data_IF_587394005210
#
_entry.id   IF_587394005210
#
_cell.length_a   1.000
_cell.length_b   1.000
_cell.length_c   1.000
_cell.angle_alpha   90.00
_cell.angle_beta   90.00
_cell.angle_gamma   90.00
#
_symmetry.space_group_name_H-M   'P 1'
#
loop_
_entity.id
_entity.type
_entity.pdbx_description
1 polymer ?
#
# COMPACT_ATOMS: atom_id res chain seq x y z
N UNK A 1 2.89 26.16 35.18
CA UNK A 1 1.33 25.19 35.43
C UNK A 1 0.57 25.80 34.51
N UNK A 2 0.84 24.26 33.17
CA UNK A 2 0.01 24.59 32.10
C UNK A 2 -1.39 23.86 32.50
N UNK A 3 -2.75 24.77 32.99
CA UNK A 3 -4.03 24.23 32.82
C UNK A 3 -4.62 23.33 31.22
N UNK A 4 -4.02 22.48 31.17
CA UNK A 4 -4.71 21.15 29.79
C UNK A 4 -5.96 20.85 30.14
N UNK A 5 -6.80 21.93 30.36
CA UNK A 5 -8.27 21.69 30.91
C UNK A 5 -9.22 22.36 29.41
N UNK A 6 -9.59 21.16 28.43
CA UNK A 6 -10.01 21.92 27.57
C UNK A 6 -11.70 21.87 27.72
N UNK A 7 -11.91 21.04 28.53
CA UNK A 7 -13.72 20.98 29.26
C UNK A 7 -13.96 22.25 29.65
N UNK A 8 -13.42 23.16 29.41
CA UNK A 8 -13.79 24.67 29.20
C UNK A 8 -14.63 25.06 28.43
N UNK A 9 -14.16 24.57 27.16
CA UNK A 9 -13.91 25.24 25.81
C UNK A 9 -14.93 23.91 25.06
N UNK A 10 -14.84 22.74 25.60
CA UNK A 10 -15.74 21.80 24.56
C UNK A 10 -16.38 20.38 25.69
N UNK A 11 -17.55 20.02 24.88
CA UNK A 11 -17.97 18.91 25.58
C UNK A 11 -18.44 17.48 24.58
N UNK A 12 -18.70 16.76 25.21
CA UNK A 12 -19.44 15.52 24.35
C UNK A 12 -20.84 15.27 24.30
N UNK A 13 -21.49 15.71 23.50
CA UNK A 13 -22.74 15.55 23.74
C UNK A 13 -23.05 14.21 22.57
N UNK A 14 -24.76 13.39 23.13
CA UNK A 14 -25.28 12.41 22.47
C UNK A 14 -25.95 12.81 21.43
N UNK A 15 -26.87 12.22 20.38
CA UNK A 15 -27.57 12.44 19.39
C UNK A 15 -28.76 11.68 19.69
N UNK A 16 -29.78 11.94 18.75
CA UNK A 16 -30.83 10.90 18.86
C UNK A 16 -30.80 8.91 18.59
N UNK A 17 -29.43 9.24 17.45
CA UNK A 17 -29.17 7.74 17.77
C UNK A 17 -27.95 7.29 18.25
N UNK A 18 -27.66 7.86 19.01
CA UNK A 18 -26.78 7.81 20.65
C UNK A 18 -25.27 7.87 19.78
N UNK A 19 -24.90 8.51 18.59
CA UNK A 19 -23.23 8.75 18.40
C UNK A 19 -22.45 10.02 18.98
N UNK A 20 -21.88 9.88 19.22
CA UNK A 20 -21.39 11.03 20.19
C UNK A 20 -20.46 12.59 19.50
N UNK A 21 -20.95 13.42 19.41
CA UNK A 21 -20.53 14.59 19.36
C UNK A 21 -19.73 15.40 19.92
N UNK A 22 -18.54 16.33 19.16
CA UNK A 22 -17.61 16.82 20.18
C UNK A 22 -18.21 18.57 19.77
N UNK A 23 -18.77 18.85 21.11
CA UNK A 23 -19.58 20.61 21.09
C UNK A 23 -19.06 21.88 21.27
N UNK A 24 -18.91 22.87 20.84
CA UNK A 24 -18.20 23.62 21.46
C UNK A 24 -18.98 24.59 22.36
N UNK A 25 -18.44 24.93 23.30
CA UNK A 25 -19.23 25.56 24.91
C UNK A 25 -18.98 27.22 24.78
N UNK A 26 -18.14 27.87 24.08
CA UNK A 26 -18.39 28.99 24.14
C UNK A 26 -17.52 29.71 22.87
N UNK A 27 -17.78 30.67 22.44
CA UNK A 27 -17.27 31.57 20.79
C UNK A 27 -15.79 31.01 21.02
N UNK A 28 -15.27 30.82 20.10
CA UNK A 28 -14.06 30.63 19.97
C UNK A 28 -13.29 32.15 19.05
N UNK A 29 -12.38 32.52 19.07
CA UNK A 29 -11.72 33.77 17.58
C UNK A 29 -10.55 33.24 17.98
N UNK A 30 -9.88 32.99 17.04
CA UNK A 30 -8.47 33.41 16.88
C UNK A 30 -7.43 33.88 16.99
N UNK A 31 -8.51 35.18 16.45
CA UNK A 31 -7.63 36.57 16.49
C UNK A 31 -7.68 37.23 17.63
N UNK A 32 -8.83 36.93 18.74
CA UNK A 32 -9.14 37.01 19.85
C UNK A 32 -8.00 36.57 21.07
N UNK A 33 -7.94 35.28 20.95
CA UNK A 33 -7.26 33.72 21.37
C UNK A 33 -6.26 33.48 20.72
N UNK A 34 -5.03 33.95 20.91
CA UNK A 34 -4.15 32.65 20.04
C UNK A 34 -3.62 31.79 21.39
N UNK A 35 -4.16 31.10 22.01
CA UNK A 35 -3.82 30.03 22.83
C UNK A 35 -4.96 29.29 22.82
N UNK A 36 -5.66 29.77 21.82
CA UNK A 36 -7.08 28.48 21.64
C UNK A 36 -6.29 27.57 20.92
N UNK A 37 -5.20 26.29 21.37
CA UNK A 37 -4.86 25.50 20.65
C UNK A 37 -5.05 24.21 21.83
N UNK A 38 -5.79 23.23 21.15
CA UNK A 38 -6.16 22.21 22.54
C UNK A 38 -5.55 20.90 21.80
N UNK A 39 -5.00 19.85 22.87
CA UNK A 39 -4.29 18.50 22.90
C UNK A 39 -5.06 17.77 22.81
N UNK A 40 -5.08 16.47 21.87
CA UNK A 40 -5.86 15.44 21.60
C UNK A 40 -4.61 14.52 21.97
N UNK A 41 -5.07 13.60 22.96
CA UNK A 41 -4.54 12.33 23.74
C UNK A 41 -4.68 11.38 21.79
N UNK A 42 -3.19 11.06 22.13
CA UNK A 42 -3.64 9.49 21.47
C UNK A 42 -4.04 8.17 22.51
N UNK A 43 -4.90 7.73 22.55
CA UNK A 43 -4.96 6.89 23.29
C UNK A 43 -4.85 5.27 22.84
N UNK A 44 -4.41 5.16 22.15
CA UNK A 44 -3.80 3.80 21.17
C UNK A 44 -2.80 4.26 20.35
N UNK A 45 -1.51 3.28 20.20
CA UNK A 45 -0.48 3.36 18.64
C UNK A 45 0.01 2.29 18.49
N UNK A 46 0.37 2.12 17.55
CA UNK A 46 0.87 0.70 16.84
C UNK A 46 1.54 1.06 15.98
N UNK A 47 2.36 -0.15 15.59
CA UNK A 47 3.23 0.11 14.05
C UNK A 47 2.97 -0.94 13.68
N UNK A 48 3.39 -1.42 11.99
CA UNK A 48 3.36 -2.97 11.43
C UNK A 48 4.61 -4.09 12.07
N UNK A 49 5.35 -3.50 12.79
CA UNK A 49 6.32 -4.56 13.09
C UNK A 49 6.58 -5.09 14.25
N UNK A 50 6.65 -3.73 15.36
CA UNK A 50 6.23 -3.66 16.60
C UNK A 50 4.73 -3.29 16.94
N UNK A 51 4.53 -3.77 18.33
CA UNK A 51 3.68 -3.71 19.06
C UNK A 51 2.43 -3.98 18.13
N UNK A 52 1.69 -4.88 17.65
CA UNK A 52 0.73 -5.06 16.47
C UNK A 52 -0.53 -5.16 17.01
N UNK A 53 -1.43 -4.70 16.93
CA UNK A 53 -2.36 -4.09 17.04
C UNK A 53 -3.69 -5.42 17.95
N UNK A 54 -3.75 -6.84 17.28
CA UNK A 54 -3.95 -7.92 17.61
C UNK A 54 -3.59 -8.11 19.24
N UNK A 55 -1.92 -8.31 19.15
CA UNK A 55 -1.26 -8.29 20.50
C UNK A 55 -0.93 -7.61 21.45
N UNK A 56 -1.41 -5.92 20.85
CA UNK A 56 -1.74 -5.33 21.81
C UNK A 56 -2.87 -5.73 22.66
N UNK A 57 -3.89 -6.06 21.88
CA UNK A 57 -5.71 -5.62 22.48
C UNK A 57 -5.36 -7.41 23.40
N UNK A 58 -4.65 -8.53 22.73
CA UNK A 58 -4.32 -9.47 23.86
C UNK A 58 -3.97 -9.27 24.93
N UNK A 59 -2.62 -8.56 24.80
CA UNK A 59 -1.74 -8.33 26.18
C UNK A 59 -2.67 -7.30 27.52
N UNK A 60 -3.10 -6.36 26.69
CA UNK A 60 -3.59 -5.13 27.59
C UNK A 60 -5.20 -5.32 27.52
N UNK A 61 -5.59 -5.61 28.58
CA UNK A 61 -7.26 -6.25 29.03
C UNK A 61 -7.86 -4.91 29.19
N UNK A 62 -7.27 -3.65 29.34
CA UNK A 62 -8.22 -2.37 29.92
C UNK A 62 -7.90 -1.80 28.28
N UNK A 63 -7.50 -1.89 27.03
CA UNK A 63 -7.12 -1.32 25.88
C UNK A 63 -8.21 -2.08 25.11
N UNK A 64 -8.94 -3.40 25.55
CA UNK A 64 -9.71 -4.25 24.62
C UNK A 64 -11.02 -3.16 24.95
N UNK A 65 -10.95 -3.60 26.32
CA UNK A 65 -12.46 -2.35 26.91
C UNK A 65 -13.04 -1.22 26.83
N UNK A 66 -11.43 0.01 26.21
CA UNK A 66 -11.25 1.35 26.36
C UNK A 66 -11.93 1.46 24.48
N UNK A 67 -11.34 0.41 23.61
CA UNK A 67 -11.78 0.41 22.60
C UNK A 67 -13.25 0.08 21.93
N UNK A 68 -13.42 -1.02 23.00
CA UNK A 68 -14.48 -1.27 22.29
C UNK A 68 -15.77 -0.43 22.88
N UNK A 69 -15.76 0.38 24.14
CA UNK A 69 -16.44 1.31 24.56
C UNK A 69 -16.31 2.64 23.41
N UNK A 70 -15.17 3.03 23.47
CA UNK A 70 -14.83 4.50 21.94
C UNK A 70 -15.14 3.88 21.05
N UNK A 71 -15.03 2.84 20.09
CA UNK A 71 -15.67 2.68 18.85
C UNK A 71 -17.12 2.02 18.78
N UNK A 72 -18.20 2.16 20.16
CA UNK A 72 -19.57 2.09 20.28
C UNK A 72 -19.65 0.40 20.15
N UNK A 73 -19.03 -0.95 20.29
CA UNK A 73 -19.07 -1.78 20.01
C UNK A 73 -20.00 -2.61 21.19
N UNK A 74 -21.21 -2.81 21.14
CA UNK A 74 -21.79 -3.57 21.72
C UNK A 74 -21.09 -5.01 22.28
N UNK A 75 -20.80 -5.40 23.23
CA UNK A 75 -20.21 -6.66 23.42
C UNK A 75 -21.31 -7.53 23.64
N UNK A 76 -20.84 -8.56 23.20
CA UNK A 76 -22.22 -9.70 23.79
C UNK A 76 -21.57 -10.66 24.73
N UNK A 77 -22.25 -10.65 25.68
CA UNK A 77 -22.10 -11.39 27.22
C UNK A 77 -21.92 -12.92 26.38
N UNK A 78 -21.79 -13.73 25.81
CA UNK A 78 -21.28 -15.16 25.38
C UNK A 78 -19.72 -14.68 24.16
N UNK A 79 -19.79 -13.77 23.76
CA UNK A 79 -18.47 -13.54 22.87
C UNK A 79 -17.20 -14.28 23.98
N UNK A 80 -16.19 -14.79 23.35
CA UNK A 80 -14.65 -14.80 23.89
C UNK A 80 -14.02 -13.85 23.47
N UNK A 81 -12.90 -13.30 24.39
CA UNK A 81 -12.14 -12.60 23.96
C UNK A 81 -11.56 -12.62 22.58
N UNK A 82 -11.27 -13.19 21.88
CA UNK A 82 -10.76 -13.27 20.51
C UNK A 82 -11.38 -13.05 19.38
N UNK A 83 -13.05 -13.56 19.45
CA UNK A 83 -14.20 -12.61 19.07
C UNK A 83 -14.00 -10.88 19.11
N UNK A 84 -14.11 -10.71 20.21
CA UNK A 84 -14.30 -9.28 20.48
C UNK A 84 -13.03 -8.94 20.16
N UNK A 85 -11.81 -8.98 20.00
CA UNK A 85 -10.38 -8.21 19.53
C UNK A 85 -10.94 -8.47 18.13
N UNK A 86 -11.68 -9.49 17.29
CA UNK A 86 -11.99 -9.32 16.07
C UNK A 86 -12.71 -7.87 15.68
N UNK A 87 -13.65 -8.12 16.44
CA UNK A 87 -14.61 -7.03 16.04
C UNK A 87 -14.06 -5.43 16.18
N UNK A 88 -13.44 -5.37 17.56
CA UNK A 88 -12.31 -4.00 17.37
C UNK A 88 -11.65 -3.79 16.58
N UNK A 89 -10.65 -4.83 15.70
CA UNK A 89 -10.04 -4.73 14.45
C UNK A 89 -10.59 -4.52 13.41
N UNK A 90 -11.55 -4.88 13.29
CA UNK A 90 -12.50 -4.84 11.80
C UNK A 90 -12.88 -3.40 11.95
N UNK A 91 -13.99 -2.70 13.17
CA UNK A 91 -14.27 -1.40 13.37
C UNK A 91 -12.93 -0.27 13.48
N UNK A 92 -11.55 -0.83 14.20
CA UNK A 92 -10.54 0.41 14.59
C UNK A 92 -10.50 1.14 12.71
N UNK A 93 -10.19 0.85 12.10
CA UNK A 93 -10.01 1.66 10.76
C UNK A 93 -10.85 2.88 10.65
N UNK A 94 -12.21 3.12 11.38
CA UNK A 94 -12.64 4.22 11.22
C UNK A 94 -11.98 5.10 11.75
N UNK A 95 -11.76 5.23 12.84
CA UNK A 95 -10.49 5.94 14.36
C UNK A 95 -9.07 6.04 13.66
N UNK A 96 -8.56 5.09 13.04
CA UNK A 96 -7.03 5.59 12.90
C UNK A 96 -6.66 6.10 11.89
N UNK A 97 -5.93 7.10 12.25
CA UNK A 97 -4.82 7.92 11.59
C UNK A 97 -3.40 7.21 11.67
N UNK A 98 -2.45 8.18 10.93
CA UNK A 98 -1.54 7.93 11.00
C UNK A 98 -0.23 9.23 11.02
N UNK A 99 1.34 8.96 11.16
CA UNK A 99 2.10 9.88 10.88
C UNK A 99 3.18 9.30 10.97
N UNK A 100 4.37 10.01 10.86
CA UNK A 100 5.49 9.29 10.44
C UNK A 100 6.86 10.26 10.75
N UNK A 101 7.78 10.03 11.25
CA UNK A 101 9.02 10.92 11.78
C UNK A 101 9.56 11.18 10.49
N UNK A 102 9.49 12.80 10.25
CA UNK A 102 10.13 13.49 9.13
C UNK A 102 11.85 13.25 9.08
N UNK A 103 12.47 13.10 10.68
CA UNK A 103 14.01 12.77 10.43
C UNK A 103 14.34 11.65 10.02
N UNK A 104 13.35 10.60 9.84
CA UNK A 104 13.91 9.11 9.52
C UNK A 104 13.93 9.46 7.74
N UNK A 105 14.55 8.73 6.79
CA UNK A 105 14.79 8.60 5.53
C UNK A 105 13.20 7.62 5.12
N UNK A 106 12.16 7.80 4.06
CA UNK A 106 11.42 7.32 3.57
C UNK A 106 11.57 5.82 4.17
N UNK A 107 12.34 5.35 3.51
CA UNK A 107 12.60 3.52 3.84
C UNK A 107 12.82 3.35 5.24
N UNK A 108 13.43 4.40 6.03
CA UNK A 108 13.15 3.64 7.47
C UNK A 108 12.46 4.61 8.87
N UNK A 109 11.57 5.20 7.65
CA UNK A 109 10.46 5.73 8.23
C UNK A 109 9.28 4.70 8.59
N UNK A 110 8.82 4.16 9.41
CA UNK A 110 7.86 3.35 9.59
C UNK A 110 6.39 3.72 9.73
N UNK A 111 5.57 3.58 9.72
CA UNK A 111 4.56 4.36 9.81
C UNK A 111 3.75 4.07 11.35
N UNK A 112 3.66 5.18 11.82
CA UNK A 112 2.82 5.50 13.23
C UNK A 112 1.65 4.67 12.83
N UNK A 113 0.91 4.54 13.69
CA UNK A 113 -0.85 4.35 13.41
C UNK A 113 -0.97 4.89 14.68
N UNK A 114 -2.61 5.57 14.82
CA UNK A 114 -2.70 5.47 16.16
C UNK A 114 -4.12 6.02 16.23
N UNK A 115 -4.86 5.84 17.30
CA UNK A 115 -6.28 5.90 17.44
C UNK A 115 -6.41 7.04 18.45
N UNK A 116 -7.11 8.14 18.28
CA UNK A 116 -7.48 8.85 19.44
C UNK A 116 -8.06 8.80 20.57
N UNK A 117 -8.13 9.64 21.84
CA UNK A 117 -9.26 10.00 23.03
C UNK A 117 -10.39 9.95 22.48
N UNK A 118 -11.18 9.48 23.27
CA UNK A 118 -12.49 9.58 23.22
C UNK A 118 -13.16 10.69 22.69
N UNK A 119 -12.49 12.21 22.96
CA UNK A 119 -12.32 13.65 22.62
C UNK A 119 -12.93 13.34 21.17
N UNK A 120 -10.83 13.46 20.61
CA UNK A 120 -10.99 13.38 19.35
C UNK A 120 -11.13 12.24 18.15
N UNK A 121 -11.66 11.19 18.92
CA UNK A 121 -12.78 10.32 18.07
C UNK A 121 -14.09 10.41 17.83
N UNK A 122 -14.54 11.96 18.86
CA UNK A 122 -15.45 12.10 18.50
C UNK A 122 -15.86 13.24 17.80
N UNK A 123 -14.69 13.96 16.93
CA UNK A 123 -15.09 15.38 15.73
C UNK A 123 -15.50 14.12 14.59
N UNK A 124 -16.08 14.65 14.23
CA UNK A 124 -16.29 14.61 12.55
C UNK A 124 -15.87 15.10 11.45
N UNK A 125 -16.31 14.30 10.46
CA UNK A 125 -15.69 14.92 9.11
C UNK A 125 -16.77 16.11 8.71
N UNK A 126 -16.29 17.41 8.32
CA UNK A 126 -16.91 18.32 7.45
C UNK A 126 -16.00 18.74 6.04
N UNK A 127 -17.07 18.83 5.03
CA UNK A 127 -16.14 19.48 4.46
C UNK A 127 -16.24 21.21 4.33
N UNK A 128 -16.39 21.59 5.02
CA UNK A 128 -15.96 23.10 5.77
C UNK A 128 -15.92 22.96 7.15
N UNK A 129 -14.74 22.53 7.75
CA UNK A 129 -14.28 22.08 8.95
C UNK A 129 -14.64 23.46 9.71
N UNK A 130 -14.56 23.44 11.31
CA UNK A 130 -14.64 24.25 12.20
C UNK A 130 -13.14 24.85 12.86
N UNK A 131 -12.35 23.20 12.72
CA UNK A 131 -10.90 23.09 13.38
C UNK A 131 -9.87 22.53 12.50
N UNK A 132 -8.64 22.47 12.53
CA UNK A 132 -7.58 22.26 11.82
C UNK A 132 -7.10 20.93 13.21
N UNK A 133 -6.31 19.93 12.27
CA UNK A 133 -5.51 18.91 13.35
C UNK A 133 -4.50 18.31 13.21
N UNK A 134 -3.34 18.43 13.44
CA UNK A 134 -2.27 17.76 13.28
C UNK A 134 -1.21 17.21 14.21
N UNK A 135 -0.56 16.07 13.74
CA UNK A 135 0.47 14.88 14.72
C UNK A 135 1.14 15.97 15.34
N UNK A 136 1.54 15.58 16.66
CA UNK A 136 2.69 16.66 17.28
C UNK A 136 3.55 15.62 18.10
N UNK A 137 4.72 15.79 17.26
CA UNK A 137 5.76 14.59 18.52
C UNK A 137 6.25 15.31 19.55
N UNK A 138 6.10 15.20 21.01
CA UNK A 138 6.50 15.99 22.08
C UNK A 138 8.29 15.32 22.59
N UNK A 139 9.13 15.61 22.16
CA UNK A 139 10.54 14.94 21.92
C UNK A 139 10.76 14.71 23.56
N UNK A 140 10.81 15.59 24.01
CA UNK A 140 11.35 15.53 25.86
C UNK A 140 10.31 14.72 26.42
N UNK A 141 9.16 14.36 26.47
CA UNK A 141 8.30 13.60 26.72
C UNK A 141 8.15 12.12 26.18
N UNK A 142 8.56 12.04 25.10
CA UNK A 142 8.45 11.08 24.04
C UNK A 142 7.60 10.25 23.49
N UNK A 143 6.52 11.36 24.09
CA UNK A 143 4.87 11.31 23.31
C UNK A 143 4.53 12.00 22.32
N UNK A 144 3.56 11.48 22.01
CA UNK A 144 2.40 12.02 20.69
C UNK A 144 1.36 12.39 21.12
N UNK A 145 0.45 13.54 20.26
CA UNK A 145 -0.71 13.98 20.59
C UNK A 145 -0.71 14.78 19.85
N UNK A 146 -2.46 14.94 19.23
CA UNK A 146 -2.47 15.81 18.14
C UNK A 146 -3.09 17.19 18.64
N UNK A 147 -2.17 18.36 18.21
CA UNK A 147 -2.70 19.38 17.63
C UNK A 147 -4.04 20.02 17.19
N UNK A 148 -4.80 20.51 18.02
CA UNK A 148 -6.18 21.23 17.54
C UNK A 148 -6.61 22.21 17.56
N UNK A 149 -6.95 23.37 16.53
CA UNK A 149 -6.84 24.97 16.21
C UNK A 149 -8.09 25.34 15.47
N UNK A 150 -8.95 26.52 15.71
CA UNK A 150 -9.72 26.96 14.82
C UNK A 150 -9.00 27.42 13.68
N UNK A 151 -9.51 27.38 12.66
CA UNK A 151 -9.02 28.27 11.36
C UNK A 151 -9.67 29.64 11.88
N UNK A 152 -10.98 29.87 11.47
CA UNK A 152 -11.60 30.91 11.82
C UNK A 152 -12.47 30.80 13.09
N UNK A 153 -13.58 31.97 13.12
CA UNK A 153 -14.36 32.19 14.21
C UNK A 153 -15.54 31.30 14.53
N UNK A 154 -15.82 30.33 15.60
CA UNK A 154 -16.25 28.99 15.93
C UNK A 154 -17.24 29.76 16.79
N UNK A 155 -18.83 29.38 17.17
CA UNK A 155 -19.69 29.83 17.87
C UNK A 155 -19.81 29.13 18.96
N UNK A 156 -20.59 29.42 19.94
CA UNK A 156 -20.79 28.43 20.99
C UNK A 156 -22.16 27.76 20.15
N UNK A 157 -21.93 26.08 20.38
CA UNK A 157 -23.02 25.00 20.16
C UNK A 157 -22.47 24.65 19.16
N UNK A 158 -21.91 25.13 18.09
CA UNK A 158 -21.47 24.52 17.24
C UNK A 158 -20.49 23.41 17.24
N UNK A 159 -20.61 22.10 16.32
CA UNK A 159 -19.70 21.11 15.91
C UNK A 159 -18.14 21.57 16.07
N UNK A 160 -17.56 20.36 16.79
CA UNK A 160 -16.51 20.69 15.95
C UNK A 160 -15.89 19.34 15.39
N UNK A 161 -15.50 19.79 13.73
CA UNK A 161 -15.45 19.07 12.97
C UNK A 161 -14.03 19.40 12.42
N UNK A 162 -13.75 18.11 11.70
CA UNK A 162 -12.68 18.42 10.86
C UNK A 162 -12.65 17.86 9.60
N UNK A 163 -11.91 18.05 8.36
CA UNK A 163 -11.34 17.64 7.35
C UNK A 163 -10.44 16.07 7.33
N UNK A 164 -11.19 15.20 7.76
CA UNK A 164 -10.47 13.87 7.39
C UNK A 164 -9.03 13.65 5.73
N UNK A 165 -9.94 14.20 4.79
CA UNK A 165 -9.71 13.88 3.52
C UNK A 165 -8.98 15.06 2.99
N UNK A 166 -7.26 15.26 2.83
CA UNK A 166 -6.61 15.70 2.21
C UNK A 166 -6.83 15.22 0.43
N UNK A 167 -7.39 15.76 -0.48
CA UNK A 167 -7.62 15.75 -1.84
C UNK A 167 -7.01 16.63 -2.50
N UNK A 168 -6.63 16.69 -4.01
CA UNK A 168 -6.11 17.84 -4.91
C UNK A 168 -7.22 18.10 -5.11
N UNK A 169 -8.73 17.67 -5.85
CA UNK A 169 -9.21 17.93 -6.51
C UNK A 169 -10.62 17.51 -5.71
N UNK A 170 -11.96 17.91 -6.42
CA UNK A 170 -13.54 17.35 -5.47
C UNK A 170 -13.54 15.96 -6.06
N UNK A 171 -13.29 15.57 -7.48
CA UNK A 171 -13.94 13.99 -7.62
C UNK A 171 -12.58 13.06 -6.46
N UNK A 172 -11.59 13.37 -6.94
CA UNK A 172 -10.62 13.24 -5.50
C UNK A 172 -11.10 12.52 -4.07
N UNK A 173 -11.51 14.06 -3.79
CA UNK A 173 -12.45 14.34 -2.25
C UNK A 173 -13.79 13.25 -1.98
N UNK A 174 -14.66 13.37 -2.90
CA UNK A 174 -15.80 12.52 -3.36
C UNK A 174 -15.12 11.12 -3.05
N UNK A 175 -14.36 10.55 -4.06
CA UNK A 175 -14.15 9.23 -4.11
C UNK A 175 -13.34 8.99 -2.84
N UNK A 176 -12.53 9.56 -1.77
CA UNK A 176 -12.13 8.87 -0.45
C UNK A 176 -13.15 9.07 0.77
N UNK A 177 -14.09 10.65 0.58
CA UNK A 177 -15.47 10.43 1.44
C UNK A 177 -15.67 9.19 1.76
N UNK A 178 -15.87 8.76 -0.31
CA UNK A 178 -17.16 7.52 -0.27
C UNK A 178 -16.16 6.01 0.51
N UNK A 179 -15.03 6.20 0.32
CA UNK A 179 -14.19 5.18 0.75
C UNK A 179 -14.23 4.71 2.28
N UNK A 180 -14.03 5.78 3.03
CA UNK A 180 -13.43 6.21 4.27
C UNK A 180 -14.91 5.77 5.31
N UNK A 181 -15.95 6.66 4.62
CA UNK A 181 -17.64 6.32 5.07
C UNK A 181 -18.13 5.41 5.29
N UNK A 182 -17.52 4.16 3.77
CA UNK A 182 -18.29 2.93 3.54
C UNK A 182 -18.77 2.39 5.10
N UNK A 183 -20.22 1.63 4.63
CA UNK A 183 -21.19 1.58 3.82
C UNK A 183 -21.85 3.07 3.89
N UNK A 184 -21.75 3.83 5.39
CA UNK A 184 -22.60 4.67 5.80
C UNK A 184 -22.82 6.22 4.39
N UNK A 185 -21.23 6.48 3.59
CA UNK A 185 -21.30 7.64 3.02
C UNK A 185 -21.89 7.68 1.68
N UNK A 186 -23.16 7.59 2.09
CA UNK A 186 -24.55 7.09 0.57
C UNK A 186 -24.08 8.33 -0.36
N UNK A 187 -24.08 9.44 0.59
CA UNK A 187 -23.92 10.99 -0.24
C UNK A 187 -22.63 10.76 -1.64
N UNK A 188 -21.56 10.66 -0.95
CA UNK A 188 -20.56 10.91 -1.60
C UNK A 188 -20.46 9.40 -2.63
N UNK A 189 -20.87 8.45 -2.10
CA UNK A 189 -20.98 6.75 -3.29
C UNK A 189 -22.05 6.97 -4.36
N UNK A 190 -22.85 8.08 -4.35
CA UNK A 190 -24.05 8.45 -5.44
C UNK A 190 -23.65 9.44 -6.77
N UNK A 191 -22.06 10.07 -6.24
CA UNK A 191 -21.84 10.75 -7.27
C UNK A 191 -20.26 10.05 -8.13
N UNK A 192 -19.92 8.72 -7.67
CA UNK A 192 -19.19 7.86 -7.73
C UNK A 192 -19.00 7.51 -9.41
N UNK A 193 -20.51 7.02 -9.86
CA UNK A 193 -20.51 6.44 -11.37
C UNK A 193 -20.53 8.01 -11.87
N UNK A 194 -21.04 9.42 -12.17
CA UNK A 194 -20.33 10.34 -12.57
C UNK A 194 -19.28 10.31 -12.87
N UNK A 195 -18.31 10.28 -11.76
CA UNK A 195 -16.79 10.63 -11.70
C UNK A 195 -15.89 9.16 -12.52
N UNK A 196 -16.24 8.23 -12.31
CA UNK A 196 -15.89 7.36 -13.33
C UNK A 196 -15.85 7.62 -15.19
N UNK A 197 -17.47 7.89 -15.27
CA UNK A 197 -17.69 8.36 -16.38
C UNK A 197 -17.04 9.42 -17.31
N UNK A 198 -16.65 10.69 -16.30
CA UNK A 198 -16.08 11.94 -16.86
C UNK A 198 -14.48 11.44 -16.75
N UNK A 199 -14.22 11.03 -15.48
CA UNK A 199 -12.51 10.14 -16.23
C UNK A 199 -11.98 9.30 -17.12
N UNK A 200 -13.52 8.61 -17.66
CA UNK A 200 -13.28 7.20 -19.36
C UNK A 200 -12.88 8.64 -19.78
N UNK A 201 -13.84 9.17 -20.26
CA UNK A 201 -14.12 10.60 -21.38
C UNK A 201 -12.73 11.39 -21.25
N UNK A 202 -12.43 12.17 -20.52
CA UNK A 202 -10.82 12.86 -20.30
C UNK A 202 -9.56 11.62 -21.31
N UNK A 203 -9.54 10.47 -20.54
CA UNK A 203 -8.77 9.10 -20.43
C UNK A 203 -8.46 9.10 -21.73
N UNK A 204 -9.50 8.58 -22.40
CA UNK A 204 -9.95 8.54 -24.05
C UNK A 204 -9.21 9.31 -25.43
N UNK A 205 -9.12 11.08 -24.51
CA UNK A 205 -9.05 12.07 -25.33
C UNK A 205 -7.15 12.30 -25.27
N UNK A 206 -6.69 12.09 -24.06
CA UNK A 206 -5.47 12.55 -23.60
C UNK A 206 -4.08 11.47 -23.68
N UNK A 207 -3.47 11.29 -25.11
CA UNK A 207 -2.75 10.18 -25.36
C UNK A 207 -1.35 11.00 -24.60
N UNK A 208 -1.23 12.03 -23.83
CA UNK A 208 -0.42 13.26 -23.15
C UNK A 208 0.02 12.63 -21.81
N UNK A 209 -0.93 12.08 -20.79
CA UNK A 209 -0.80 11.55 -19.36
C UNK A 209 0.31 10.69 -19.73
N UNK A 210 0.31 10.05 -20.54
CA UNK A 210 1.25 8.37 -20.33
C UNK A 210 2.44 8.83 -20.56
N UNK A 211 2.81 10.69 -21.27
CA UNK A 211 4.26 10.24 -21.16
C UNK A 211 4.72 11.34 -20.17
N UNK A 212 3.94 11.83 -18.93
CA UNK A 212 4.56 12.32 -18.16
C UNK A 212 4.37 11.05 -16.71
N UNK A 213 3.72 10.14 -16.97
CA UNK A 213 4.02 8.80 -15.94
C UNK A 213 5.15 8.05 -16.45
N UNK A 214 5.23 7.84 -17.43
CA UNK A 214 6.54 7.04 -17.91
C UNK A 214 7.91 7.50 -17.53
N UNK A 215 8.11 9.40 -17.12
CA UNK A 215 9.53 9.70 -16.86
C UNK A 215 9.58 9.96 -15.44
N UNK A 216 8.93 8.99 -14.73
CA UNK A 216 8.75 9.38 -13.06
C UNK A 216 10.51 9.21 -12.76
N UNK A 217 11.19 8.41 -13.53
CA UNK A 217 12.92 8.06 -13.06
C UNK A 217 13.83 8.53 -13.79
N UNK A 218 13.85 9.59 -14.76
CA UNK A 218 14.39 10.43 -15.52
C UNK A 218 15.50 9.29 -16.48
N UNK A 219 14.75 7.96 -16.77
CA UNK A 219 15.33 7.35 -17.98
C UNK A 219 15.59 8.24 -19.43
N UNK A 220 16.96 7.99 -19.75
CA UNK A 220 17.65 8.39 -20.95
C UNK A 220 17.59 7.46 -21.84
N UNK A 221 16.68 7.07 -23.02
CA UNK A 221 16.83 6.67 -24.19
C UNK A 221 17.04 7.30 -25.32
N UNK A 222 17.74 6.57 -26.87
CA UNK A 222 17.82 7.14 -27.49
C UNK A 222 16.51 7.19 -28.69
N UNK A 223 16.87 8.16 -29.62
CA UNK A 223 15.62 8.26 -29.95
C UNK A 223 15.77 7.30 -31.59
N UNK A 224 16.74 6.73 -31.68
CA UNK A 224 17.35 6.40 -33.09
C UNK A 224 18.29 5.09 -32.22
N UNK A 225 18.14 3.99 -32.20
CA UNK A 225 18.58 2.41 -32.23
C UNK A 225 19.48 2.29 -33.21
N UNK A 226 20.75 2.17 -33.12
CA UNK A 226 22.00 1.93 -34.01
C UNK A 226 21.39 0.42 -34.30
N UNK A 227 21.73 -0.09 -35.48
CA UNK A 227 22.28 -1.29 -35.60
C UNK A 227 22.98 -2.27 -35.55
N UNK A 228 23.27 -2.72 -34.24
CA UNK A 228 24.66 -3.46 -33.69
C UNK A 228 24.93 -4.73 -34.22
N UNK A 229 26.27 -4.99 -35.10
CA UNK A 229 26.34 -5.74 -35.38
C UNK A 229 26.10 -6.95 -34.44
N UNK A 230 25.66 -8.00 -34.64
CA UNK A 230 25.44 -9.39 -33.98
C UNK A 230 26.36 -10.68 -33.56
N UNK A 231 27.45 -10.42 -33.67
CA UNK A 231 28.65 -10.96 -33.67
C UNK A 231 29.46 -10.04 -32.36
N UNK A 232 29.10 -11.34 -31.35
CA UNK A 232 30.03 -10.81 -30.52
C UNK A 232 31.46 -11.32 -30.24
N UNK A 233 32.45 -10.55 -29.88
CA UNK A 233 33.71 -10.74 -29.68
C UNK A 233 34.41 -12.05 -28.67
N UNK A 234 35.23 -13.08 -28.77
CA UNK A 234 35.52 -13.49 -28.37
C UNK A 234 37.18 -13.72 -27.70
N UNK A 235 37.19 -14.05 -25.94
CA UNK A 235 36.34 -13.88 -25.42
C UNK A 235 35.14 -13.07 -25.14
N UNK A 236 33.90 -13.42 -24.21
CA UNK A 236 32.73 -12.24 -24.46
C UNK A 236 32.93 -11.80 -22.93
N UNK A 237 33.12 -10.80 -23.13
CA UNK A 237 33.53 -9.54 -21.46
C UNK A 237 32.20 -9.55 -20.85
N UNK A 238 32.19 -10.09 -19.90
CA UNK A 238 30.68 -9.69 -19.17
C UNK A 238 31.12 -8.48 -17.88
N UNK A 239 30.47 -8.09 -17.58
CA UNK A 239 30.33 -6.80 -16.09
C UNK A 239 28.78 -7.37 -15.54
N UNK A 240 28.99 -7.66 -14.38
CA UNK A 240 27.74 -7.96 -13.63
C UNK A 240 28.38 -7.66 -12.15
N UNK A 241 27.16 -7.68 -11.44
CA UNK A 241 27.06 -7.82 -9.83
C UNK A 241 26.12 -8.99 -9.15
N UNK A 242 25.55 -9.50 -10.15
CA UNK A 242 24.96 -11.16 -9.92
C UNK A 242 25.43 -12.43 -9.43
N UNK A 243 25.85 -12.37 -8.31
CA UNK A 243 26.34 -13.77 -7.24
C UNK A 243 26.45 -15.55 -8.22
N UNK A 244 25.27 -15.11 -8.54
CA UNK A 244 24.88 -16.30 -9.46
C UNK A 244 25.56 -16.54 -10.33
N UNK A 245 25.67 -15.68 -11.33
CA UNK A 245 26.23 -15.81 -12.92
C UNK A 245 27.98 -15.95 -12.58
N UNK A 246 28.63 -15.47 -11.55
CA UNK A 246 29.92 -15.85 -10.77
C UNK A 246 30.03 -17.43 -10.80
N UNK A 247 29.27 -17.86 -10.06
CA UNK A 247 29.22 -19.41 -9.77
C UNK A 247 28.58 -20.41 -10.98
N UNK A 248 27.96 -20.02 -11.46
CA UNK A 248 27.38 -20.82 -12.79
C UNK A 248 27.73 -20.73 -14.42
N UNK A 249 28.23 -19.32 -14.54
CA UNK A 249 28.52 -19.15 -15.82
C UNK A 249 30.24 -19.66 -16.22
N UNK A 250 30.93 -20.94 -16.10
CA UNK A 250 31.99 -21.43 -16.35
C UNK A 250 32.43 -21.49 -17.80
N UNK A 251 31.54 -21.65 -19.20
CA UNK A 251 32.19 -21.57 -20.10
C UNK A 251 33.37 -20.89 -20.43
N UNK A 252 34.16 -21.23 -21.10
CA UNK A 252 35.66 -20.75 -21.06
C UNK A 252 35.08 -19.53 -21.94
N UNK A 253 34.33 -19.18 -23.22
CA UNK A 253 34.17 -18.20 -23.95
C UNK A 253 34.03 -16.64 -23.30
N UNK A 254 32.97 -16.83 -21.90
CA UNK A 254 32.97 -15.67 -21.00
C UNK A 254 34.12 -15.55 -20.21
N UNK A 255 34.47 -14.01 -19.90
CA UNK A 255 35.29 -13.36 -18.96
C UNK A 255 34.93 -12.54 -18.04
N UNK A 256 35.01 -12.52 -17.17
CA UNK A 256 34.60 -11.43 -16.08
C UNK A 256 35.68 -10.02 -15.90
N UNK A 257 35.18 -8.98 -16.60
CA UNK A 257 35.75 -7.49 -16.00
C UNK A 257 34.74 -6.54 -14.90
N UNK A 258 35.63 -6.68 -13.75
CA UNK A 258 35.46 -4.93 -12.71
C UNK A 258 35.10 -4.18 -13.76
N UNK A 259 35.28 -3.60 -14.93
CA UNK A 259 35.48 -2.78 -16.47
C UNK A 259 33.82 -2.61 -17.19
N UNK A 260 33.04 -2.28 -16.28
CA UNK A 260 31.57 -2.40 -17.12
C UNK A 260 31.57 -1.33 -18.66
N UNK A 261 32.24 -0.44 -18.83
CA UNK A 261 32.60 0.09 -19.94
C UNK A 261 33.81 -0.09 -20.84
N UNK A 262 34.55 -1.80 -20.64
CA UNK A 262 34.96 -2.46 -21.40
C UNK A 262 33.98 -3.97 -21.32
N UNK A 263 32.66 -4.10 -21.19
CA UNK A 263 31.95 -4.96 -21.12
C UNK A 263 31.36 -5.46 -22.53
N UNK A 264 31.17 -6.67 -23.25
CA UNK A 264 30.81 -6.75 -24.03
C UNK A 264 29.05 -7.03 -23.92
N UNK A 265 28.67 -7.68 -22.69
CA UNK A 265 27.78 -7.99 -21.88
C UNK A 265 27.57 -7.35 -20.19
N UNK A 266 26.73 -6.03 -20.21
CA UNK A 266 26.14 -6.02 -19.05
C UNK A 266 24.83 -6.36 -18.72
N UNK A 267 25.11 -7.20 -17.13
CA UNK A 267 23.91 -7.67 -16.46
C UNK A 267 24.03 -7.06 -15.38
N UNK A 268 23.23 -5.68 -14.69
CA UNK A 268 23.41 -5.35 -13.70
C UNK A 268 21.92 -5.85 -12.88
N UNK A 269 22.01 -5.92 -11.66
CA UNK A 269 20.62 -5.88 -10.68
C UNK A 269 20.28 -5.07 -10.35
N UNK A 270 21.00 -3.38 -10.43
CA UNK A 270 20.12 -2.53 -10.83
C UNK A 270 19.56 -2.11 -11.63
N UNK A 271 18.15 -0.69 -11.46
CA UNK A 271 17.76 -0.28 -12.63
C UNK A 271 18.57 0.31 -13.67
N UNK A 272 18.49 -0.16 -14.90
CA UNK A 272 19.47 0.81 -16.04
C UNK A 272 18.65 2.03 -16.44
N UNK A 273 19.26 3.36 -15.80
CA UNK A 273 18.48 4.62 -16.42
C UNK A 273 19.57 5.58 -17.55
N UNK A 274 20.11 5.34 -17.88
CA UNK A 274 21.32 5.94 -18.78
C UNK A 274 21.45 4.93 -20.14
N UNK A 275 20.37 4.40 -21.03
CA UNK A 275 20.31 3.85 -21.82
C UNK A 275 21.15 4.33 -22.78
N UNK A 276 20.99 6.22 -23.28
CA UNK A 276 22.19 6.52 -24.04
C UNK A 276 23.67 6.09 -23.66
N UNK A 277 24.05 6.15 -22.22
CA UNK A 277 25.47 5.78 -22.66
C UNK A 277 25.59 4.33 -22.65
N UNK A 278 24.97 3.08 -22.59
CA UNK A 278 24.91 1.73 -22.70
C UNK A 278 24.93 2.08 -24.46
N UNK A 279 24.28 2.55 -25.19
CA UNK A 279 23.79 2.44 -26.46
C UNK A 279 25.34 3.04 -27.39
N UNK A 280 25.79 4.21 -26.79
CA UNK A 280 26.59 4.79 -27.33
C UNK A 280 28.11 4.46 -27.33
N UNK A 281 28.05 3.16 -26.21
CA UNK A 281 29.79 2.65 -25.89
C UNK A 281 29.77 1.33 -27.15
N UNK A 282 30.56 1.52 -28.09
CA UNK A 282 30.96 0.78 -29.20
C UNK A 282 31.31 -0.91 -28.80
N UNK A 283 31.51 -1.05 -27.25
CA UNK A 283 32.21 -2.35 -26.68
C UNK A 283 30.68 -2.94 -26.58
N UNK A 284 29.21 -2.42 -25.93
CA UNK A 284 28.53 -3.07 -25.66
C UNK A 284 27.27 -3.51 -26.11
N UNK A 285 27.39 -4.79 -26.44
CA UNK A 285 26.62 -5.20 -27.07
C UNK A 285 25.20 -6.01 -26.79
N UNK A 286 24.98 -6.41 -25.13
CA UNK A 286 23.88 -6.76 -25.11
C UNK A 286 23.64 -6.25 -23.51
N UNK A 287 22.09 -5.96 -22.76
CA UNK A 287 22.46 -5.93 -21.65
C UNK A 287 21.04 -6.11 -21.07
N UNK A 288 20.82 -6.57 -19.69
CA UNK A 288 19.40 -7.50 -18.98
C UNK A 288 18.31 -6.67 -19.23
N UNK A 289 17.90 -5.27 -19.98
CA UNK A 289 16.80 -4.65 -19.00
C UNK A 289 16.40 -3.71 -20.18
N UNK A 290 14.85 -4.00 -20.61
CA UNK A 290 14.13 -3.15 -21.63
C UNK A 290 14.11 -1.58 -21.10
N UNK A 291 13.82 -0.79 -22.14
CA UNK A 291 13.69 0.77 -21.54
C UNK A 291 12.19 0.60 -21.86
N UNK A 292 12.04 1.01 -20.54
CA UNK A 292 10.38 1.18 -19.77
C UNK A 292 9.57 0.40 -18.96
N UNK A 293 10.79 -1.11 -19.05
CA UNK A 293 10.06 -2.38 -18.75
C UNK A 293 9.38 -2.25 -17.60
N UNK A 294 9.35 -0.96 -16.31
CA UNK A 294 8.73 -0.81 -15.34
C UNK A 294 7.17 -0.44 -15.64
N UNK A 295 6.82 0.10 -16.67
CA UNK A 295 5.46 -0.43 -16.85
C UNK A 295 4.62 -2.04 -16.76
N UNK A 296 5.54 -2.53 -16.70
CA UNK A 296 5.46 -4.19 -15.93
C UNK A 296 5.70 -4.66 -15.18
N UNK A 297 6.58 -4.13 -14.30
CA UNK A 297 7.71 -4.97 -13.41
C UNK A 297 6.96 -3.96 -11.67
N UNK A 298 6.52 -2.49 -12.28
CA UNK A 298 6.09 -1.41 -10.85
C UNK A 298 4.55 -1.80 -11.07
N UNK A 299 4.14 -1.89 -10.05
CA UNK A 299 2.53 -2.45 -9.67
C UNK A 299 1.81 -1.19 -9.61
N UNK A 300 1.99 0.11 -9.83
CA UNK A 300 1.06 1.21 -9.67
C UNK A 300 1.11 1.46 -11.30
N UNK A 301 2.23 1.02 -12.12
CA UNK A 301 2.44 1.28 -13.82
C UNK A 301 2.16 -0.03 -14.30
N UNK A 302 1.98 -1.27 -13.83
CA UNK A 302 1.15 -2.12 -14.23
C UNK A 302 -0.49 -1.87 -13.96
N UNK A 303 -0.63 -1.82 -13.05
CA UNK A 303 -1.88 -1.07 -12.87
C UNK A 303 -2.62 0.08 -13.81
N UNK A 304 -1.72 1.02 -14.15
CA UNK A 304 -2.67 1.85 -15.06
C UNK A 304 -2.05 1.29 -16.53
N UNK A 305 -1.34 0.44 -17.33
CA UNK A 305 -1.23 -0.25 -18.52
C UNK A 305 -2.00 -1.10 -18.23
N UNK A 306 -2.97 -1.68 -17.26
CA UNK A 306 -4.53 -3.09 -17.63
C UNK A 306 -5.18 -1.42 -17.33
N UNK A 307 -5.08 -0.83 -16.88
CA UNK A 307 -6.47 -0.25 -16.70
C UNK A 307 -6.79 0.50 -17.76
N UNK A 308 -6.15 1.48 -18.29
CA UNK A 308 -6.34 1.65 -20.18
C UNK A 308 -6.95 0.35 -20.77
N UNK A 309 -6.92 -0.27 -20.58
CA UNK A 309 -8.22 -1.53 -21.36
C UNK A 309 -8.92 -1.96 -20.54
N UNK A 310 -9.62 -1.80 -18.77
CA UNK A 310 -10.49 -2.40 -18.18
C UNK A 310 -10.98 -1.98 -17.11
N UNK A 311 -10.84 -0.46 -16.74
CA UNK A 311 -11.90 -0.40 -15.17
C UNK A 311 -12.99 0.03 -15.32
N UNK A 312 -14.08 -0.40 -14.11
CA UNK A 312 -15.30 -0.37 -13.94
C UNK A 312 -15.95 0.51 -12.83
N UNK A 313 -15.01 0.67 -11.43
CA UNK A 313 -15.48 0.48 -9.88
C UNK A 313 -15.08 1.45 -9.47
N UNK A 314 -15.74 2.02 -8.44
CA UNK A 314 -15.80 3.62 -6.97
C UNK A 314 -14.39 3.64 -6.29
N UNK A 315 -13.87 2.08 -5.47
CA UNK A 315 -12.97 2.19 -4.93
C UNK A 315 -11.48 2.27 -5.64
N UNK A 316 -11.42 2.15 -7.25
CA UNK A 316 -10.51 2.50 -7.99
C UNK A 316 -9.77 3.70 -8.27
N UNK A 317 -11.01 4.61 -8.03
CA UNK A 317 -11.05 6.07 -7.77
C UNK A 317 -10.68 6.53 -6.69
N UNK A 318 -11.07 5.98 -5.47
CA UNK A 318 -10.35 6.64 -4.51
C UNK A 318 -8.50 6.03 -4.11
N UNK A 319 -8.14 4.86 -4.58
CA UNK A 319 -7.14 4.76 -4.55
C UNK A 319 -6.07 5.68 -6.06
N UNK A 320 -6.33 6.19 -6.88
CA UNK A 320 -6.03 6.84 -7.96
C UNK A 320 -5.55 8.32 -6.87
N UNK A 321 -6.24 8.64 -6.64
CA UNK A 321 -6.68 10.06 -5.42
C UNK A 321 -5.70 10.28 -4.33
N UNK A 322 -5.25 9.32 -3.34
CA UNK A 322 -4.83 9.48 -2.39
C UNK A 322 -3.21 8.90 -2.20
N UNK A 323 -2.53 8.29 -2.96
CA UNK A 323 -1.75 7.68 -2.37
C UNK A 323 -0.48 7.57 -3.60
N UNK A 324 0.95 7.65 -3.48
CA UNK A 324 1.99 7.30 -4.11
C UNK A 324 1.86 6.37 -4.54
N UNK A 325 2.83 5.55 -5.21
CA UNK A 325 3.29 3.85 -5.55
C UNK A 325 2.58 2.62 -4.49
N UNK A 326 1.13 2.92 -4.61
CA UNK A 326 0.53 1.63 -3.96
C UNK A 326 -0.83 1.38 -4.37
N UNK A 327 -0.94 0.22 -4.55
CA UNK A 327 -2.11 -0.46 -5.21
C UNK A 327 -3.09 -1.52 -4.82
N UNK A 328 -4.35 -0.96 -4.10
CA UNK A 328 -5.26 -1.57 -3.67
C UNK A 328 -6.28 -2.59 -4.88
N UNK A 329 -6.63 -3.75 -4.51
CA UNK A 329 -6.83 -4.84 -5.21
C UNK A 329 -7.66 -5.58 -4.79
N UNK A 330 -9.09 -6.04 -5.44
CA UNK A 330 -9.60 -6.80 -5.34
C UNK A 330 -9.07 -8.58 -4.35
N UNK A 331 -9.32 -9.12 -3.05
CA UNK A 331 -8.66 -9.97 -2.61
C UNK A 331 -9.44 -11.11 -3.14
N UNK A 332 -8.43 -12.12 -3.37
CA UNK A 332 -9.37 -13.58 -3.65
C UNK A 332 -9.10 -13.90 -2.90
N UNK A 333 -10.79 -14.01 -2.46
CA UNK A 333 -11.57 -14.75 -1.38
C UNK A 333 -11.76 -16.33 -1.70
N UNK A 334 -11.51 -17.22 -2.77
CA UNK A 334 -11.61 -18.51 -3.11
C UNK A 334 -10.67 -18.97 -3.76
N UNK A 335 -9.33 -18.90 -3.35
CA UNK A 335 -8.29 -19.29 -4.45
C UNK A 335 -8.53 -20.75 -4.00
N UNK A 336 -7.75 -21.46 -5.16
CA UNK A 336 -7.55 -22.80 -5.00
C UNK A 336 -6.39 -23.37 -3.85
N UNK A 337 -6.41 -23.79 -3.66
CA UNK A 337 -5.36 -24.54 -2.37
C UNK A 337 -5.21 -25.76 -2.62
N UNK A 338 -4.04 -26.15 -1.95
CA UNK A 338 -3.42 -27.27 -2.08
C UNK A 338 -2.48 -27.52 -0.39
N UNK A 339 -3.24 -28.62 -0.02
CA UNK A 339 -3.39 -29.51 1.49
C UNK A 339 -4.05 -27.86 2.64
N UNK A 340 -4.96 -27.65 2.05
CA UNK A 340 -5.87 -26.59 2.15
C UNK A 340 -4.79 -25.29 2.34
N UNK A 341 -3.66 -25.26 1.95
CA UNK A 341 -3.10 -23.93 2.02
C UNK A 341 -2.72 -23.37 0.77
N UNK A 342 -3.50 -21.84 0.59
CA UNK A 342 -3.07 -20.65 -0.50
C UNK A 342 -1.81 -21.28 -1.02
N UNK A 343 -1.45 -20.80 -2.42
CA UNK A 343 -0.23 -20.93 -2.64
C UNK A 343 -0.35 -19.83 -4.66
N UNK A 344 1.08 -19.77 -4.93
CA UNK A 344 0.95 -18.88 -6.13
C UNK A 344 2.05 -19.69 -7.08
N UNK A 345 2.24 -19.63 -8.10
CA UNK A 345 3.05 -20.18 -9.17
C UNK A 345 3.87 -18.82 -9.30
N UNK A 346 5.63 -18.88 -9.51
CA UNK A 346 6.11 -18.23 -9.97
C UNK A 346 6.63 -18.95 -11.40
N UNK A 347 6.65 -18.22 -12.43
CA UNK A 347 7.18 -18.55 -14.18
C UNK A 347 8.16 -17.25 -13.98
N UNK A 348 9.28 -18.26 -14.98
CA UNK A 348 10.38 -17.19 -15.44
C UNK A 348 10.12 -16.96 -16.62
N UNK A 349 10.16 -15.63 -16.90
CA UNK A 349 10.16 -15.80 -18.56
C UNK A 349 10.82 -14.60 -18.93
N UNK A 350 11.63 -15.04 -20.19
CA UNK A 350 12.60 -13.76 -20.77
C UNK A 350 11.96 -13.23 -21.60
N UNK A 351 11.99 -12.12 -22.00
CA UNK A 351 11.95 -11.33 -23.45
C UNK A 351 13.08 -10.94 -24.07
N UNK A 352 13.29 -11.38 -25.21
CA UNK A 352 14.26 -11.78 -26.20
C UNK A 352 14.26 -9.95 -27.04
N UNK A 353 13.03 -10.19 -27.90
CA UNK A 353 13.24 -9.09 -28.75
C UNK A 353 11.61 -8.54 -28.57
N UNK A 354 11.15 -7.33 -29.10
CA UNK A 354 9.83 -6.76 -29.24
C UNK A 354 9.34 -6.59 -30.18
N UNK A 355 10.53 -7.01 -31.65
CA UNK A 355 10.11 -6.30 -33.30
C UNK A 355 10.44 -7.38 -33.76
N UNK A 356 10.46 -8.50 -33.77
CA UNK A 356 9.20 -9.32 -33.65
C UNK A 356 9.26 -10.06 -32.46
N UNK A 357 8.16 -9.84 -31.71
CA UNK A 357 7.86 -9.79 -30.08
C UNK A 357 8.25 -11.44 -30.09
N UNK A 358 9.42 -11.85 -28.97
CA UNK A 358 9.91 -13.08 -28.88
C UNK A 358 9.90 -13.09 -27.42
N UNK A 359 9.28 -14.33 -26.72
CA UNK A 359 9.32 -14.58 -25.73
C UNK A 359 9.48 -16.40 -25.55
N UNK A 360 10.38 -16.32 -24.00
CA UNK A 360 10.64 -17.63 -24.15
C UNK A 360 9.78 -17.84 -22.13
N UNK A 361 9.39 -18.78 -22.31
CA UNK A 361 8.78 -19.52 -20.49
C UNK A 361 9.79 -20.54 -20.01
N UNK A 362 10.11 -20.48 -19.25
CA UNK A 362 10.86 -21.15 -18.34
C UNK A 362 10.22 -22.86 -18.30
N UNK A 363 10.65 -23.98 -18.83
CA UNK A 363 9.57 -25.17 -18.73
C UNK A 363 9.31 -25.76 -17.52
N UNK A 364 10.30 -24.83 -16.17
CA UNK A 364 9.59 -25.02 -14.88
C UNK A 364 9.31 -23.88 -13.88
N UNK A 365 8.38 -24.22 -13.78
CA UNK A 365 8.27 -22.98 -12.46
C UNK A 365 8.06 -23.09 -11.07
N UNK A 366 7.42 -22.47 -10.04
CA UNK A 366 8.14 -22.38 -8.52
C UNK A 366 7.02 -22.45 -8.00
N UNK A 367 6.76 -23.04 -7.34
CA UNK A 367 5.56 -22.72 -6.24
C UNK A 367 6.10 -22.46 -5.00
N UNK A 368 5.12 -21.47 -4.71
CA UNK A 368 5.18 -21.10 -3.18
C UNK A 368 4.27 -20.98 -2.28
N UNK A 369 3.96 -21.54 -1.24
CA UNK A 369 2.75 -22.14 -0.41
C UNK A 369 3.03 -21.15 1.07
N UNK A 370 1.55 -20.65 1.33
CA UNK A 370 1.65 -20.37 2.74
C UNK A 370 1.54 -21.08 3.68
N UNK A 371 2.07 -20.73 4.69
CA UNK A 371 2.82 -21.24 5.60
C UNK A 371 1.32 -22.29 7.20
N UNK A 372 0.25 -21.24 6.79
CA UNK A 372 -0.90 -21.76 7.27
C UNK A 372 -2.34 -22.43 6.47
N UNK A 373 -3.26 -22.92 6.95
CA UNK A 373 -4.39 -23.26 6.04
C UNK A 373 -5.48 -22.33 5.79
N UNK A 374 -5.32 -22.09 4.26
CA UNK A 374 -6.34 -21.11 3.97
C UNK A 374 -7.76 -21.07 4.98
N UNK A 375 -7.50 -19.66 5.41
CA UNK A 375 -9.39 -19.40 6.16
C UNK A 375 -9.49 -17.36 5.60
N UNK A 376 -10.81 -17.10 6.07
CA UNK A 376 -11.04 -16.14 5.73
C UNK A 376 -11.38 -15.61 6.84
N UNK A 377 -11.12 -15.84 8.09
CA UNK A 377 -11.61 -15.18 9.77
C UNK A 377 -10.99 -14.05 10.08
N UNK A 378 -9.31 -14.08 9.21
CA UNK A 378 -8.30 -13.52 9.72
C UNK A 378 -7.29 -12.80 8.91
N UNK A 379 -7.46 -11.79 8.75
CA UNK A 379 -6.91 -11.14 7.53
C UNK A 379 -5.70 -10.69 7.70
N UNK A 380 -5.58 -10.43 9.09
CA UNK A 380 -4.19 -10.19 10.13
C UNK A 380 -3.01 -11.12 10.21
N UNK A 381 -3.43 -12.38 9.74
CA UNK A 381 -2.19 -13.52 9.96
C UNK A 381 -1.58 -13.59 8.71
N UNK A 382 -0.51 -13.25 8.65
CA UNK A 382 0.46 -12.88 7.30
C UNK A 382 0.69 -14.29 6.74
N UNK A 383 0.67 -15.47 8.05
CA UNK A 383 1.22 -16.98 7.46
C UNK A 383 -0.07 -17.72 6.60
N UNK A 384 -1.12 -17.38 6.95
CA UNK A 384 -2.68 -17.44 6.35
C UNK A 384 -2.59 -16.98 4.89
N UNK A 385 -2.22 -15.57 4.51
CA UNK A 385 -2.81 -14.68 3.58
C UNK A 385 -1.63 -14.88 2.42
N UNK A 386 -0.40 -14.29 2.74
CA UNK A 386 0.73 -14.63 2.31
C UNK A 386 1.41 -15.54 1.76
N UNK A 387 2.32 -15.93 0.62
CA UNK A 387 2.77 -17.08 0.05
C UNK A 387 4.29 -17.15 -0.16
N UNK A 388 4.37 -15.55 0.49
CA UNK A 388 6.02 -15.66 0.19
C UNK A 388 6.38 -14.72 1.80
N UNK A 389 7.46 -15.10 2.67
CA UNK A 389 7.72 -15.01 3.65
C UNK A 389 8.98 -14.11 3.65
N UNK A 390 9.46 -13.64 2.87
CA UNK A 390 10.76 -12.77 2.73
C UNK A 390 10.63 -11.18 3.23
N UNK A 391 9.59 -10.57 3.87
CA UNK A 391 8.79 -9.42 4.23
C UNK A 391 8.88 -9.58 5.79
N UNK A 392 9.48 -10.87 6.23
CA UNK A 392 9.25 -11.41 7.85
C UNK A 392 10.31 -11.93 8.12
N UNK A 393 9.96 -12.42 9.48
CA UNK A 393 11.31 -13.50 10.31
C UNK A 393 10.48 -15.02 10.31
N UNK A 394 9.41 -15.15 9.39
CA UNK A 394 8.58 -16.99 9.32
C UNK A 394 9.86 -17.16 8.07
N UNK A 395 9.85 -18.63 8.09
CA UNK A 395 10.42 -19.82 7.24
C UNK A 395 9.29 -19.40 6.04
N UNK A 396 9.98 -19.48 4.92
CA UNK A 396 9.22 -19.81 3.58
C UNK A 396 9.23 -21.30 3.49
N UNK A 397 8.17 -22.11 3.05
CA UNK A 397 7.45 -22.82 2.83
C UNK A 397 7.65 -23.09 1.07
N UNK A 398 8.50 -23.97 0.46
CA UNK A 398 8.49 -24.46 -0.95
C UNK A 398 7.94 -25.73 -1.39
N UNK A 399 7.12 -25.77 -1.86
CA UNK A 399 6.51 -27.26 -2.08
C UNK A 399 7.12 -27.83 -3.98
N UNK A 400 7.88 -28.82 -4.07
CA UNK A 400 7.96 -29.31 -5.21
C UNK A 400 7.61 -29.63 -6.08
N UNK A 401 7.68 -29.32 -7.47
CA UNK A 401 6.69 -29.83 -8.55
C UNK A 401 6.18 -30.97 -8.58
N UNK A 402 7.18 -31.83 -8.16
CA UNK A 402 6.69 -33.35 -8.60
C UNK A 402 5.46 -33.49 -6.82
N UNK A 403 5.93 -33.17 -6.21
CA UNK A 403 5.46 -32.90 -4.22
C UNK A 403 3.87 -32.36 -4.91
N UNK A 404 3.44 -31.19 -5.47
CA UNK A 404 2.91 -30.69 -6.01
C UNK A 404 1.53 -31.40 -6.90
N UNK A 405 1.99 -32.21 -7.81
CA UNK A 405 1.42 -32.96 -8.89
C UNK A 405 0.77 -34.06 -8.37
N UNK A 406 1.33 -34.59 -7.30
CA UNK A 406 1.27 -35.82 -6.50
C UNK A 406 -0.01 -35.58 -5.79
N UNK A 407 0.09 -34.06 -5.18
CA UNK A 407 -0.86 -34.14 -4.25
C UNK A 407 -2.32 -33.44 -4.41
N UNK A 408 -1.89 -32.57 -5.83
CA UNK A 408 -3.22 -32.65 -7.31
C UNK A 408 -3.70 -33.65 -7.22
N UNK A 409 -3.16 -34.62 -7.75
CA UNK A 409 -3.76 -35.86 -8.68
C UNK A 409 -4.49 -36.43 -6.91
N UNK A 410 -4.08 -36.45 -5.73
CA UNK A 410 -4.85 -36.98 -4.60
C UNK A 410 -5.98 -36.16 -4.23
N UNK A 411 -5.87 -34.76 -4.20
CA UNK A 411 -7.26 -33.65 -3.50
C UNK A 411 -8.11 -33.73 -4.68
N UNK A 412 -7.45 -33.85 -5.72
CA UNK A 412 -8.45 -33.40 -7.39
C UNK A 412 -8.30 -34.54 -8.30
N UNK A 413 -9.03 -36.04 -7.87
CA UNK A 413 -8.68 -36.80 -8.79
C UNK A 413 -9.04 -37.05 -10.20
N UNK A 414 -10.10 -35.81 -10.58
CA UNK A 414 -11.05 -35.45 -11.63
C UNK A 414 -10.71 -34.49 -12.35
N UNK A 415 -9.90 -34.03 -12.15
CA UNK A 415 -8.84 -32.84 -12.67
C UNK A 415 -7.38 -33.26 -13.09
N UNK A 416 -7.42 -32.75 -14.38
CA UNK A 416 -6.44 -33.20 -15.64
C UNK A 416 -5.31 -32.10 -15.05
N UNK A 417 -4.09 -32.27 -14.64
CA UNK A 417 -3.19 -31.61 -14.36
C UNK A 417 -2.10 -31.53 -15.57
N UNK A 418 -2.25 -31.91 -16.36
CA UNK A 418 -1.47 -32.51 -17.49
C UNK A 418 -1.83 -31.87 -18.98
N UNK A 419 -3.27 -31.49 -18.44
CA UNK A 419 -4.32 -30.69 -20.12
C UNK A 419 -4.22 -28.75 -19.56
N UNK A 420 -3.18 -28.47 -18.39
CA UNK A 420 -3.20 -27.28 -17.90
C UNK A 420 -2.19 -26.46 -17.80
N UNK A 421 -0.96 -27.58 -17.51
CA UNK A 421 0.63 -27.06 -17.72
C UNK A 421 1.46 -26.96 -19.18
#
# INVERSE_FOLDING_TARGET
>A
REVFDAGSYFQLAKDEDGDLHAVVLQDIDPSDDPNAIFLIDHAWTFTTDNNKPRDMLTTVPSLLGRMENLMHIAVEDAADIDARIHVVLQTMWKFVNSYRLGHLKPEEAATIWYVMDEFGSAIEHSDDPTFRMAPFYYANAQCAFSLLWPTDRVEAHDFATLNYVAARDDDTRTALCSALFYPDGQAYSSELAEIVARRRLHHSASHLHNETQFNRDNESVPTETASNTNELPTPIKIWTDLKLMFEHLTDPRFEFTDNEAEAHVVWPTRHIKDYVALYNNPNVHVFNQFPNEKILTCKDLLYETCHTEIATTSAQLAKLAQTGPKVACKYITKPFLIKQRKFDFRFLVMLVDTEPLTLYVSGVYWLRIANNPFTMDRFDDFQTHFTVMNYTDFGVEIISVAEFEAQFKLEYPLEDWDAVK
#
